data_IF_506059588772
#
_entry.id   IF_506059588772
#
_cell.length_a   1.000
_cell.length_b   1.000
_cell.length_c   1.000
_cell.angle_alpha   90.00
_cell.angle_beta   90.00
_cell.angle_gamma   90.00
#
_symmetry.space_group_name_H-M   'P 1'
#
loop_
_entity.id
_entity.type
_entity.pdbx_description
1 polymer ?
#
# COMPACT_ATOMS: atom_id res chain seq x y z
N UNK A 1 -6.11 4.73 -12.16
CA UNK A 1 -5.55 4.90 -11.28
C UNK A 1 -5.38 4.66 -9.99
N UNK A 2 -4.72 4.18 -8.53
CA UNK A 2 -5.18 3.56 -7.61
C UNK A 2 -4.79 4.93 -6.87
N UNK A 3 -5.55 5.05 -5.90
CA UNK A 3 -5.28 5.85 -4.83
C UNK A 3 -5.12 5.00 -3.46
N UNK A 4 -4.03 5.50 -3.45
CA UNK A 4 -2.89 4.65 -2.01
C UNK A 4 -2.79 5.91 -0.98
N UNK A 5 -3.11 5.76 -0.07
CA UNK A 5 -2.95 6.57 0.44
C UNK A 5 -2.05 5.85 1.99
N UNK A 6 -1.18 6.37 3.22
CA UNK A 6 -0.58 6.31 3.99
C UNK A 6 -2.09 5.65 4.99
N UNK A 7 -1.15 4.26 6.03
CA UNK A 7 -2.11 3.50 6.56
C UNK A 7 -3.02 2.43 5.38
N UNK A 8 -3.13 2.06 4.19
CA UNK A 8 -3.62 1.24 3.35
C UNK A 8 -2.47 0.29 3.34
N UNK A 9 -3.69 -0.74 3.30
CA UNK A 9 -3.02 -2.15 2.83
C UNK A 9 -2.84 -2.88 1.60
N UNK A 10 -2.09 -2.50 0.99
CA UNK A 10 -1.56 -3.18 -0.94
C UNK A 10 -0.99 -4.24 -0.90
N UNK A 11 -1.39 -4.71 -1.95
CA UNK A 11 -1.02 -6.51 -2.75
C UNK A 11 -0.29 -5.79 -3.58
N UNK A 12 1.53 -6.37 -3.71
CA UNK A 12 2.34 -6.17 -4.83
C UNK A 12 2.55 -7.04 -5.27
N UNK A 13 3.09 -7.08 -6.51
CA UNK A 13 3.16 -7.73 -7.70
C UNK A 13 3.93 -8.94 -7.53
N UNK A 14 4.25 -8.98 -6.61
CA UNK A 14 5.25 -10.54 -6.40
C UNK A 14 4.73 -11.22 -5.38
N UNK A 15 3.08 -11.00 -4.81
CA UNK A 15 1.96 -11.57 -4.33
C UNK A 15 2.07 -11.39 -2.56
N UNK A 16 2.79 -10.95 -2.52
CA UNK A 16 2.98 -10.23 -1.04
C UNK A 16 2.46 -9.08 -0.86
N UNK A 17 2.06 -8.70 0.66
CA UNK A 17 0.52 -7.87 1.08
C UNK A 17 1.95 -7.22 2.47
N UNK A 18 1.82 -5.80 2.33
CA UNK A 18 1.69 -4.94 3.30
C UNK A 18 1.48 -3.56 3.69
N UNK A 19 1.57 -2.91 4.79
CA UNK A 19 0.93 -1.91 5.10
C UNK A 19 1.99 -0.27 4.53
N UNK A 20 1.39 0.23 3.99
CA UNK A 20 1.97 1.69 3.10
C UNK A 20 2.15 2.52 4.41
N UNK A 21 3.23 2.54 5.05
CA UNK A 21 3.83 3.50 6.23
C UNK A 21 4.39 4.85 5.52
N UNK A 22 4.49 5.27 4.81
CA UNK A 22 5.08 6.48 4.46
C UNK A 22 4.49 6.87 2.78
N UNK A 23 4.30 7.54 1.97
CA UNK A 23 4.38 8.42 0.44
C UNK A 23 5.69 8.95 0.61
N UNK A 24 6.83 8.94 -0.79
CA UNK A 24 7.10 10.09 -1.38
C UNK A 24 6.35 10.77 -2.37
N UNK A 25 5.89 11.24 -2.14
CA UNK A 25 5.81 12.59 -3.39
C UNK A 25 6.71 13.38 -4.10
N UNK A 26 7.25 12.52 -5.16
CA UNK A 26 8.37 13.16 -5.74
C UNK A 26 8.06 14.31 -6.49
N UNK A 27 8.54 15.07 -6.79
CA UNK A 27 8.41 16.63 -7.74
C UNK A 27 7.89 15.89 -8.94
N UNK A 28 6.91 17.18 -9.18
CA UNK A 28 6.37 16.93 -10.65
C UNK A 28 7.14 16.15 -12.12
N UNK A 29 6.68 15.24 -12.40
CA UNK A 29 7.39 14.77 -13.03
C UNK A 29 8.39 13.22 -12.53
N UNK A 30 8.09 12.79 -11.54
CA UNK A 30 8.56 11.66 -11.03
C UNK A 30 7.94 10.90 -10.43
N UNK A 31 7.74 9.42 -10.07
CA UNK A 31 6.87 8.50 -10.39
C UNK A 31 6.83 8.64 -8.64
N UNK A 32 5.51 8.60 -7.59
CA UNK A 32 5.52 7.70 -6.80
C UNK A 32 5.78 6.87 -5.64
N UNK A 33 7.15 7.10 -4.88
CA UNK A 33 7.19 5.72 -4.03
C UNK A 33 6.41 5.62 -2.77
N UNK A 34 6.26 4.44 -2.43
CA UNK A 34 5.46 4.00 -1.05
C UNK A 34 6.47 3.51 -0.27
N UNK A 35 6.71 3.33 1.23
CA UNK A 35 7.22 2.41 1.81
C UNK A 35 5.71 1.72 2.35
N UNK A 36 6.84 0.27 2.63
CA UNK A 36 5.62 -0.70 2.74
C UNK A 36 6.10 -1.55 3.55
N UNK A 37 5.33 -1.49 4.89
CA UNK A 37 5.60 -2.87 5.74
C UNK A 37 5.25 -3.94 5.27
N UNK A 38 5.93 -5.04 5.47
CA UNK A 38 5.55 -6.35 4.99
C UNK A 38 4.42 -7.20 5.85
N UNK A 39 3.66 -8.29 5.34
CA UNK A 39 3.23 -8.90 6.53
C UNK A 39 3.33 -10.23 5.48
N UNK A 40 3.21 -11.38 6.72
CA UNK A 40 3.15 -11.54 7.87
C UNK A 40 5.30 -11.56 8.25
N UNK A 41 5.61 -10.87 8.30
CA UNK A 41 7.09 -10.17 8.77
C UNK A 41 7.53 -9.05 9.99
N UNK A 42 7.86 -8.97 10.89
CA UNK A 42 8.84 -8.13 11.99
C UNK A 42 9.38 -6.96 11.18
N UNK A 43 8.40 -5.61 10.84
CA UNK A 43 8.90 -4.66 10.55
C UNK A 43 9.69 -4.83 9.31
N UNK A 44 9.49 -5.63 8.39
CA UNK A 44 10.20 -5.55 6.86
C UNK A 44 9.43 -4.48 6.50
N UNK A 45 10.33 -3.33 5.85
CA UNK A 45 10.22 -1.90 4.92
C UNK A 45 10.71 -2.60 4.43
N UNK A 46 10.03 -2.33 2.53
CA UNK A 46 10.57 -1.99 1.45
C UNK A 46 9.61 -0.50 0.41
N UNK A 47 10.75 -0.18 0.15
CA UNK A 47 10.19 0.78 -0.80
C UNK A 47 9.87 0.59 -2.26
N UNK A 48 8.80 0.51 -2.78
CA UNK A 48 8.03 0.26 -4.00
C UNK A 48 7.97 1.52 -4.87
N UNK A 49 7.65 1.08 -6.20
CA UNK A 49 6.84 2.45 -6.98
C UNK A 49 5.74 2.14 -7.07
N UNK A 50 4.97 2.74 -7.86
CA UNK A 50 3.24 2.53 -7.87
C UNK A 50 2.88 1.91 -9.06
N UNK A 51 3.89 1.39 -9.85
CA UNK A 51 3.84 0.26 -11.03
C UNK A 51 4.15 -0.93 -10.03
N UNK A 52 4.62 -1.32 -8.94
CA UNK A 52 4.74 -2.43 -8.08
C UNK A 52 3.55 -2.78 -7.32
N UNK A 53 2.54 -2.08 -7.29
CA UNK A 53 1.27 -2.07 -6.48
C UNK A 53 0.10 -2.09 -7.53
N UNK A 54 -0.56 -3.38 -6.91
CA UNK A 54 -1.24 -4.44 -7.80
C UNK A 54 -2.77 -3.84 -7.43
N UNK A 55 -2.88 -3.75 -6.25
CA UNK A 55 -4.30 -3.45 -5.87
C UNK A 55 -4.22 -2.88 -3.92
N UNK A 56 -5.34 -1.89 -3.65
CA UNK A 56 -5.67 -1.90 -2.27
C UNK A 56 -6.14 -3.07 -2.00
N UNK A 57 -6.30 -3.67 -1.23
CA UNK A 57 -6.98 -4.58 -0.15
C UNK A 57 -7.36 -4.12 0.97
N UNK A 58 -7.15 -3.20 1.55
CA UNK A 58 -7.87 -2.57 2.65
C UNK A 58 -7.72 -1.18 3.11
N UNK A 59 -8.00 -0.43 3.63
CA UNK A 59 -8.14 1.26 3.88
C UNK A 59 -8.92 1.30 5.53
N UNK A 60 -7.99 2.35 6.15
CA UNK A 60 -8.50 2.46 7.12
C UNK A 60 -9.57 3.12 7.04
N UNK A 61 -11.23 3.33 7.65
CA UNK A 61 -11.57 4.24 7.70
C UNK A 61 -12.73 3.63 6.88
N UNK A 62 -12.27 2.93 5.98
CA UNK A 62 -13.41 2.42 5.07
C UNK A 62 -14.29 1.44 6.21
N UNK A 63 -15.80 1.82 6.37
CA UNK A 63 -16.57 0.70 6.77
C UNK A 63 -17.04 -0.18 6.02
N UNK A 64 -15.91 -1.39 6.18
CA UNK A 64 -16.30 -2.87 5.73
C UNK A 64 -17.55 -2.95 5.46
N UNK A 65 -17.94 -2.91 4.02
CA UNK A 65 -19.14 -3.35 3.14
C UNK A 65 -18.77 -4.93 3.57
N UNK A 66 -18.92 -5.50 4.51
CA UNK A 66 -18.38 -6.73 4.57
C UNK A 66 -18.21 -7.21 6.08
N UNK A 67 -19.09 -7.06 6.74
CA UNK A 67 -19.64 -7.40 8.23
C UNK A 67 -20.92 -7.77 7.80
N UNK A 68 -21.07 -8.59 6.86
CA UNK A 68 -22.87 -9.48 7.22
C UNK A 68 -22.37 -11.22 7.22
N UNK A 69 -22.73 -11.57 8.51
CA UNK A 69 -22.56 -12.91 9.32
C UNK A 69 -21.48 -12.62 10.36
#
# INVERSE_FOLDING_TARGET
>A
MLLINEHDVVRLKNGRRGTVVHIYSMRQGLPQAYVVELSPGDGDLVTVLYDDVVAVVWRVGDPINGYEE
#
